data_IF_918814009367
#
_entry.id   IF_918814009367
#
_cell.length_a   1.000
_cell.length_b   1.000
_cell.length_c   1.000
_cell.angle_alpha   90.00
_cell.angle_beta   90.00
_cell.angle_gamma   90.00
#
_symmetry.space_group_name_H-M   'P 1'
#
loop_
_entity.id
_entity.type
_entity.pdbx_description
1 polymer ?
#
# COMPACT_ATOMS: atom_id res chain seq x y z
N UNK A 1 42.82 -29.42 12.11
CA UNK A 1 42.40 -27.71 12.20
C UNK A 1 40.53 -28.26 12.04
N UNK A 2 39.77 -27.96 12.92
CA UNK A 2 38.21 -28.56 12.81
C UNK A 2 37.41 -27.63 12.56
N UNK A 3 37.42 -25.99 12.83
CA UNK A 3 36.88 -25.41 12.90
C UNK A 3 36.69 -24.10 12.07
N UNK A 4 35.88 -24.09 11.28
CA UNK A 4 35.37 -23.12 9.89
C UNK A 4 34.90 -22.05 10.33
N UNK A 5 34.27 -21.87 11.10
CA UNK A 5 33.87 -20.19 11.22
C UNK A 5 33.97 -19.27 12.25
N UNK A 6 34.54 -18.22 12.56
CA UNK A 6 34.85 -18.03 13.97
C UNK A 6 33.78 -16.74 13.95
N UNK A 7 32.84 -16.33 14.65
CA UNK A 7 32.03 -15.42 15.48
C UNK A 7 32.77 -14.02 15.70
N UNK A 8 32.55 -12.84 15.30
CA UNK A 8 33.52 -11.58 15.89
C UNK A 8 32.81 -10.61 15.66
N UNK A 9 32.37 -10.29 16.77
CA UNK A 9 31.75 -8.37 17.20
C UNK A 9 32.18 -7.79 17.33
N UNK A 10 33.86 -7.73 17.17
CA UNK A 10 34.84 -6.33 17.29
C UNK A 10 35.10 -6.24 16.10
N UNK A 11 35.03 -4.82 16.10
CA UNK A 11 35.91 -4.28 14.70
C UNK A 11 37.48 -4.15 14.31
N UNK A 12 38.39 -4.76 15.01
CA UNK A 12 39.53 -4.92 15.27
C UNK A 12 39.57 -6.60 15.38
N UNK A 13 40.33 -7.23 15.07
CA UNK A 13 41.14 -8.79 15.51
C UNK A 13 42.48 -8.88 15.27
N UNK A 14 42.96 -8.75 16.45
CA UNK A 14 44.50 -8.94 16.30
C UNK A 14 45.01 -10.28 15.48
N UNK A 15 44.73 -11.11 15.86
CA UNK A 15 45.06 -12.36 15.09
C UNK A 15 44.01 -13.44 14.52
N UNK A 16 44.12 -13.01 12.68
CA UNK A 16 43.58 -13.82 11.81
C UNK A 16 44.36 -14.67 11.01
N UNK A 17 43.48 -16.01 11.13
CA UNK A 17 43.70 -17.32 10.68
C UNK A 17 42.89 -17.25 9.32
N UNK A 18 44.11 -17.28 8.36
CA UNK A 18 43.38 -17.72 6.73
C UNK A 18 42.58 -18.81 6.74
N UNK A 19 42.69 -19.85 7.57
CA UNK A 19 41.84 -20.74 6.81
C UNK A 19 40.01 -20.83 7.68
N UNK A 20 40.18 -19.64 8.08
CA UNK A 20 38.40 -19.18 8.83
C UNK A 20 37.59 -18.31 8.65
N UNK A 21 36.33 -18.72 8.20
CA UNK A 21 35.98 -17.46 8.05
C UNK A 21 35.47 -16.26 9.14
N UNK A 22 35.26 -15.11 8.83
CA UNK A 22 35.27 -14.53 10.27
C UNK A 22 33.71 -13.66 10.07
N UNK A 23 32.75 -13.65 10.38
CA UNK A 23 31.17 -13.39 10.75
C UNK A 23 30.95 -12.63 11.43
N UNK A 24 29.71 -12.08 11.79
CA UNK A 24 29.48 -11.30 12.80
C UNK A 24 28.54 -11.97 13.30
N UNK A 25 27.90 -12.16 14.44
CA UNK A 25 27.18 -12.91 14.97
C UNK A 25 25.60 -12.97 14.37
N UNK A 26 25.09 -11.90 14.01
CA UNK A 26 23.73 -11.48 12.90
C UNK A 26 23.96 -12.51 11.98
N UNK A 27 24.86 -13.30 11.35
CA UNK A 27 24.86 -14.34 10.28
C UNK A 27 23.84 -15.59 11.00
N UNK A 28 24.41 -15.84 12.38
CA UNK A 28 23.97 -16.92 12.90
C UNK A 28 22.18 -16.69 12.64
N UNK A 29 21.51 -15.64 13.70
CA UNK A 29 20.35 -15.62 13.67
C UNK A 29 19.46 -15.76 12.72
N UNK A 30 20.14 -14.64 11.74
CA UNK A 30 19.28 -14.85 10.17
C UNK A 30 19.68 -16.27 9.33
N UNK A 31 20.37 -16.49 9.64
CA UNK A 31 20.41 -17.88 9.06
C UNK A 31 19.39 -19.11 9.69
N UNK A 32 19.19 -19.09 11.55
CA UNK A 32 18.05 -19.76 11.82
C UNK A 32 16.73 -19.29 11.54
N UNK A 33 16.49 -18.03 11.34
CA UNK A 33 15.17 -17.05 11.24
C UNK A 33 14.69 -17.42 9.61
N UNK A 34 15.60 -17.82 8.68
CA UNK A 34 15.28 -18.09 7.16
C UNK A 34 15.17 -20.25 7.21
N UNK A 35 15.82 -20.67 7.95
CA UNK A 35 16.13 -22.02 7.84
C UNK A 35 17.35 -22.77 7.02
N UNK A 36 17.84 -21.37 6.69
CA UNK A 36 18.87 -21.77 5.17
C UNK A 36 20.09 -21.11 5.87
N UNK A 37 21.49 -21.34 4.75
CA UNK A 37 22.61 -21.08 4.87
C UNK A 37 22.35 -19.84 3.93
N UNK A 38 23.05 -19.06 4.72
CA UNK A 38 23.06 -17.44 4.04
C UNK A 38 24.25 -17.17 3.69
N UNK A 39 24.46 -16.23 2.63
CA UNK A 39 25.77 -15.90 2.38
C UNK A 39 26.82 -15.51 3.01
N UNK A 40 27.97 -15.47 3.51
CA UNK A 40 28.95 -14.52 4.36
C UNK A 40 29.00 -13.24 4.47
N UNK A 41 29.62 -13.14 3.01
CA UNK A 41 30.07 -12.00 2.50
C UNK A 41 29.66 -10.75 3.04
N UNK A 42 28.06 -10.67 2.86
CA UNK A 42 27.12 -9.38 3.79
C UNK A 42 27.75 -9.56 5.38
N UNK A 43 28.11 -10.50 5.81
CA UNK A 43 28.28 -10.44 7.59
C UNK A 43 29.93 -10.33 8.05
N UNK A 44 30.73 -10.59 7.00
CA UNK A 44 32.21 -9.60 7.61
C UNK A 44 31.90 -8.72 8.54
N UNK A 45 33.16 -8.68 9.57
CA UNK A 45 33.45 -7.65 10.02
C UNK A 45 33.69 -6.47 9.25
N UNK A 46 32.70 -5.24 9.79
CA UNK A 46 33.03 -3.69 8.98
C UNK A 46 31.80 -3.52 8.00
N UNK A 47 31.15 -5.05 7.32
CA UNK A 47 30.52 -4.57 6.71
C UNK A 47 29.23 -4.56 6.99
N UNK A 48 28.62 -3.33 6.28
CA UNK A 48 27.41 -3.04 6.60
C UNK A 48 26.23 -4.49 5.88
N UNK A 49 25.88 -4.44 7.63
CA UNK A 49 24.95 -5.97 7.28
C UNK A 49 23.61 -5.58 6.54
N UNK A 50 23.17 -6.57 5.96
CA UNK A 50 21.81 -6.42 5.54
C UNK A 50 20.82 -5.99 6.41
N UNK A 51 19.88 -5.33 5.85
CA UNK A 51 18.23 -4.92 6.72
C UNK A 51 18.01 -6.40 6.92
N UNK A 52 17.63 -6.39 9.18
CA UNK A 52 16.99 -7.98 9.18
C UNK A 52 15.80 -7.70 9.26
N UNK A 53 15.00 -9.02 8.90
CA UNK A 53 13.40 -8.86 9.03
C UNK A 53 13.04 -9.52 10.42
N UNK A 54 11.84 -8.99 11.20
CA UNK A 54 11.47 -10.34 12.08
C UNK A 54 10.66 -11.61 12.00
N UNK A 55 10.92 -12.52 12.91
CA UNK A 55 10.72 -14.02 12.23
C UNK A 55 9.46 -13.92 12.60
N UNK A 56 8.56 -12.54 13.93
CA UNK A 56 7.62 -13.01 14.16
C UNK A 56 5.89 -12.25 13.35
N UNK A 57 6.54 -11.66 11.96
CA UNK A 57 5.47 -11.28 11.63
C UNK A 57 5.32 -11.93 10.26
N UNK A 58 3.91 -12.74 10.09
CA UNK A 58 3.12 -12.86 9.55
C UNK A 58 2.91 -12.28 8.41
N UNK A 59 3.28 -12.61 6.78
CA UNK A 59 2.24 -11.63 5.82
C UNK A 59 1.41 -12.45 5.48
N UNK A 60 0.27 -11.32 5.30
CA UNK A 60 -1.09 -11.84 4.95
C UNK A 60 -1.07 -10.60 3.53
N UNK A 61 -2.04 -11.89 2.91
CA UNK A 61 -2.32 -10.70 1.32
C UNK A 61 -2.45 -9.55 1.72
N UNK A 62 -2.12 -8.59 0.22
CA UNK A 62 -2.23 -7.51 0.74
C UNK A 62 -1.34 -6.74 1.53
N UNK A 63 -0.08 -7.29 2.65
CA UNK A 63 0.64 -6.51 3.25
C UNK A 63 1.38 -6.20 2.46
N UNK A 64 2.72 -4.86 2.66
CA UNK A 64 3.58 -5.09 2.23
C UNK A 64 4.65 -5.64 2.70
N UNK A 65 5.03 -6.07 1.47
CA UNK A 65 6.53 -7.31 1.59
C UNK A 65 7.26 -6.58 0.94
N UNK A 66 8.37 -6.26 1.94
CA UNK A 66 9.69 -5.47 1.69
C UNK A 66 10.74 -6.43 0.60
N UNK A 67 11.60 -5.91 -0.41
CA UNK A 67 12.03 -6.76 -1.25
C UNK A 67 12.83 -7.49 -0.96
N UNK A 68 13.37 -7.30 0.11
CA UNK A 68 14.72 -8.20 1.19
C UNK A 68 14.14 -9.32 1.41
N UNK A 69 12.32 -9.29 1.76
CA UNK A 69 11.45 -10.49 2.08
C UNK A 69 11.42 -11.54 0.97
N UNK A 70 10.62 -10.52 -0.22
CA UNK A 70 10.92 -11.30 -1.40
C UNK A 70 11.78 -11.74 -1.89
N UNK A 71 12.97 -11.35 -1.72
CA UNK A 71 14.38 -12.45 -2.71
C UNK A 71 14.34 -13.47 -1.28
N UNK A 72 14.24 -13.58 -0.02
CA UNK A 72 14.39 -14.81 0.68
C UNK A 72 12.72 -15.48 0.35
N UNK A 73 12.15 -15.08 0.04
CA UNK A 73 11.13 -16.46 -0.31
C UNK A 73 11.10 -17.04 -1.68
N UNK A 74 11.50 -16.13 -2.37
CA UNK A 74 11.82 -16.72 -3.67
C UNK A 74 13.02 -17.99 -3.97
N UNK A 75 13.99 -17.23 -3.36
CA UNK A 75 15.14 -18.16 -2.62
C UNK A 75 14.62 -19.79 -2.35
N UNK A 76 13.92 -19.33 -0.99
CA UNK A 76 13.36 -20.60 -0.28
C UNK A 76 12.24 -21.17 -1.75
N UNK A 77 11.66 -20.89 -2.75
CA UNK A 77 10.89 -21.95 -3.56
C UNK A 77 11.55 -22.09 -4.52
N UNK A 78 13.17 -22.03 -4.76
CA UNK A 78 13.95 -22.08 -5.87
C UNK A 78 13.82 -21.71 -6.84
N UNK A 79 12.89 -19.82 -6.98
CA UNK A 79 12.85 -19.16 -8.22
C UNK A 79 14.12 -18.51 -8.10
N UNK A 80 15.08 -19.14 -9.05
CA UNK A 80 15.95 -18.43 -8.95
C UNK A 80 16.06 -17.01 -10.03
N UNK A 81 16.83 -16.21 -9.33
CA UNK A 81 16.69 -14.26 -9.57
C UNK A 81 17.93 -14.64 -11.01
N UNK A 82 17.50 -14.91 -12.11
CA UNK A 82 17.86 -14.75 -12.87
C UNK A 82 18.39 -12.75 -13.02
N UNK A 83 19.83 -12.66 -12.76
CA UNK A 83 20.39 -11.55 -13.03
C UNK A 83 19.96 -11.15 -14.81
N UNK A 84 18.56 -9.94 -14.72
CA UNK A 84 18.89 -8.93 -15.78
C UNK A 84 17.21 -8.98 -16.49
N UNK A 85 16.71 -9.36 -15.76
CA UNK A 85 15.03 -8.59 -16.03
C UNK A 85 14.60 -7.66 -15.28
N UNK A 86 14.67 -6.80 -16.26
CA UNK A 86 14.08 -5.89 -15.64
C UNK A 86 12.78 -6.20 -15.87
N UNK A 87 11.66 -6.34 -14.32
CA UNK A 87 10.30 -7.17 -14.86
C UNK A 87 9.93 -5.20 -14.52
N UNK A 88 9.23 -5.01 -16.07
CA UNK A 88 8.59 -4.28 -17.05
C UNK A 88 7.36 -4.89 -16.27
N UNK A 89 6.36 -4.82 -15.56
CA UNK A 89 4.97 -4.56 -15.40
C UNK A 89 4.47 -5.93 -15.76
N UNK A 90 4.35 -6.66 -14.26
CA UNK A 90 3.36 -7.20 -13.82
C UNK A 90 2.56 -6.59 -12.61
N UNK A 91 2.09 -5.20 -13.29
CA UNK A 91 0.87 -4.76 -12.55
C UNK A 91 -0.13 -5.82 -12.04
N UNK A 92 0.54 -6.17 -10.93
CA UNK A 92 -0.86 -5.96 -9.80
C UNK A 92 -1.15 -4.66 -9.95
N UNK A 93 -2.48 -4.92 -10.43
CA UNK A 93 -3.81 -4.52 -10.43
C UNK A 93 -4.56 -5.06 -9.45
N UNK A 94 -4.19 -4.35 -8.31
CA UNK A 94 -4.99 -3.76 -7.22
C UNK A 94 -5.47 -2.53 -7.64
N UNK A 95 -6.57 -2.65 -8.11
CA UNK A 95 -7.04 -1.37 -9.07
C UNK A 95 -6.69 -0.28 -7.99
N UNK A 96 -6.16 1.10 -8.59
CA UNK A 96 -6.26 1.82 -7.89
C UNK A 96 -7.41 2.53 -7.57
N UNK A 97 -8.23 2.00 -6.49
CA UNK A 97 -9.35 2.92 -5.90
C UNK A 97 -8.46 4.17 -5.50
N UNK A 98 -8.39 4.69 -6.40
CA UNK A 98 -8.03 6.59 -6.11
C UNK A 98 -9.45 7.21 -5.42
N UNK A 99 -9.62 6.07 -4.01
CA UNK A 99 -10.41 7.08 -3.25
C UNK A 99 -9.76 8.37 -2.86
N UNK A 100 -10.02 9.35 -3.35
CA UNK A 100 -10.29 11.08 -3.50
C UNK A 100 -11.77 10.68 -2.94
N UNK A 101 -11.60 10.95 -1.32
CA UNK A 101 -12.18 10.85 -0.62
C UNK A 101 -12.18 12.21 0.18
N UNK A 102 -12.48 13.15 -0.02
CA UNK A 102 -12.20 14.65 0.60
C UNK A 102 -12.04 14.34 2.17
N UNK A 103 -10.78 15.13 2.67
CA UNK A 103 -10.59 15.31 3.56
C UNK A 103 -11.65 15.44 4.31
N UNK A 104 -12.66 15.22 4.89
CA UNK A 104 -14.10 15.67 6.26
C UNK A 104 -13.22 15.31 7.29
N UNK A 105 -12.59 16.29 8.04
CA UNK A 105 -11.99 16.88 9.13
C UNK A 105 -13.41 15.68 10.33
N UNK A 106 -12.93 14.76 11.08
CA UNK A 106 -14.13 14.60 12.01
C UNK A 106 -14.22 15.13 12.60
N UNK A 107 -15.07 15.99 13.10
CA UNK A 107 -15.65 16.76 14.02
C UNK A 107 -16.42 15.79 15.19
N UNK A 108 -15.34 15.57 16.03
CA UNK A 108 -16.25 14.83 17.34
C UNK A 108 -17.40 15.16 17.79
N UNK A 109 -18.62 14.78 17.52
CA UNK A 109 -19.86 14.84 18.02
C UNK A 109 -20.10 13.65 19.16
N UNK A 110 -19.73 14.15 19.94
CA UNK A 110 -20.15 13.49 21.22
C UNK A 110 -21.82 13.32 21.43
N UNK A 111 -22.63 12.13 21.90
CA UNK A 111 -23.82 11.88 21.65
C UNK A 111 -24.40 12.53 22.46
N UNK A 112 -25.30 13.47 22.52
CA UNK A 112 -26.51 14.06 23.03
C UNK A 112 -27.80 13.90 21.93
N UNK A 113 -28.64 12.61 22.95
CA UNK A 113 -29.57 12.67 22.20
C UNK A 113 -30.67 13.84 22.64
N UNK A 114 -31.65 14.11 22.19
CA UNK A 114 -32.73 14.97 22.48
C UNK A 114 -34.30 14.47 22.53
N UNK A 115 -35.13 14.68 23.17
CA UNK A 115 -36.46 13.73 23.16
C UNK A 115 -37.50 14.21 22.35
N UNK A 116 -38.67 13.59 22.72
CA UNK A 116 -40.02 13.85 21.95
C UNK A 116 -40.69 15.26 22.12
N UNK A 117 -40.82 16.02 21.16
CA UNK A 117 -41.62 16.92 20.99
C UNK A 117 -41.99 17.45 19.53
N UNK A 118 -43.97 17.13 20.00
CA UNK A 118 -44.71 17.54 19.01
C UNK A 118 -44.61 18.88 18.13
N UNK A 119 -45.18 18.99 16.93
CA UNK A 119 -44.75 20.78 16.13
C UNK A 119 -45.61 19.89 14.74
N UNK A 120 -46.62 19.75 14.36
CA UNK A 120 -47.32 20.46 13.27
C UNK A 120 -47.26 22.04 12.93
N UNK A 121 -46.95 22.55 12.14
CA UNK A 121 -46.87 24.01 11.50
C UNK A 121 -46.58 23.80 9.47
N UNK A 122 -47.72 23.77 9.49
CA UNK A 122 -48.79 24.79 8.17
C UNK A 122 -47.92 24.89 6.89
N UNK A 123 -48.52 24.61 6.26
CA UNK A 123 -48.38 25.03 4.56
C UNK A 123 -48.95 26.37 4.79
N UNK A 124 -47.71 27.13 4.17
CA UNK A 124 -48.11 28.90 4.00
C UNK A 124 -47.74 29.29 2.69
N UNK A 125 -48.34 28.97 1.54
CA UNK A 125 -48.85 29.47 -0.07
C UNK A 125 -48.89 31.14 -0.07
N UNK A 126 -47.87 31.80 -0.31
CA UNK A 126 -47.38 33.25 -0.48
C UNK A 126 -46.77 33.34 -2.09
N UNK A 127 -47.83 33.65 -3.41
CA UNK A 127 -48.02 33.56 -4.65
C UNK A 127 -47.51 35.23 -4.13
N UNK A 128 -46.33 35.48 -4.92
CA UNK A 128 -45.80 36.70 -5.13
C UNK A 128 -44.54 36.76 -6.23
N UNK A 129 -44.31 35.78 -7.00
CA UNK A 129 -43.59 35.81 -7.67
C UNK A 129 -43.44 35.89 -9.44
N UNK A 130 -44.59 35.26 -9.86
CA UNK A 130 -45.07 35.78 -11.14
C UNK A 130 -45.06 36.96 -12.04
N UNK A 131 -43.69 37.10 -12.61
CA UNK A 131 -43.87 38.05 -13.83
C UNK A 131 -41.97 37.48 -14.51
N UNK A 132 -41.39 36.86 -13.92
CA UNK A 132 -39.93 36.34 -14.34
C UNK A 132 -39.46 35.40 -14.75
N UNK A 133 -40.48 34.11 -14.79
CA UNK A 133 -39.93 32.68 -15.07
C UNK A 133 -40.57 32.30 -16.34
N UNK A 134 -41.75 33.20 -16.93
CA UNK A 134 -41.92 32.57 -18.19
C UNK A 134 -41.13 32.76 -19.21
N UNK A 135 -40.19 33.49 -19.24
CA UNK A 135 -38.73 33.97 -20.22
C UNK A 135 -38.18 32.83 -20.88
N UNK A 136 -37.54 31.59 -19.98
CA UNK A 136 -37.36 30.70 -20.04
C UNK A 136 -37.98 29.40 -21.00
N UNK A 137 -38.56 30.30 -22.10
CA UNK A 137 -39.07 28.88 -23.15
C UNK A 137 -37.47 27.99 -23.30
N UNK A 138 -37.79 27.10 -23.08
CA UNK A 138 -37.37 25.88 -24.01
C UNK A 138 -36.74 25.76 -24.60
N UNK A 139 -35.13 26.15 -24.11
CA UNK A 139 -34.31 26.02 -25.01
C UNK A 139 -33.59 24.67 -25.25
N UNK A 140 -34.58 24.20 -25.86
CA UNK A 140 -34.29 22.49 -26.13
C UNK A 140 -33.36 22.44 -26.99
N UNK A 141 -31.95 22.28 -27.33
CA UNK A 141 -31.26 22.49 -27.91
C UNK A 141 -30.57 21.13 -28.07
N UNK A 142 -30.79 20.38 -28.16
CA UNK A 142 -30.24 18.95 -28.59
C UNK A 142 -29.21 19.13 -29.07
N UNK A 143 -28.00 18.88 -28.42
CA UNK A 143 -26.33 18.80 -28.95
C UNK A 143 -26.13 16.96 -29.26
N UNK A 144 -25.63 17.14 -30.85
CA UNK A 144 -25.18 16.28 -31.22
C UNK A 144 -24.26 15.78 -30.43
N UNK A 145 -24.20 14.60 -29.53
CA UNK A 145 -23.66 13.49 -28.34
C UNK A 145 -22.31 13.04 -29.39
N UNK A 146 -21.50 13.40 -28.86
CA UNK A 146 -20.14 13.29 -29.24
C UNK A 146 -19.76 11.70 -29.13
N UNK A 147 -19.50 11.14 -30.48
CA UNK A 147 -18.95 9.33 -30.19
C UNK A 147 -17.94 9.53 -28.98
N UNK A 148 -18.97 8.70 -27.93
CA UNK A 148 -18.30 8.49 -26.85
C UNK A 148 -16.80 7.07 -27.21
N UNK A 149 -15.48 7.94 -27.29
CA UNK A 149 -14.08 6.91 -27.26
C UNK A 149 -14.66 5.83 -25.80
N UNK A 150 -15.35 4.89 -26.20
CA UNK A 150 -15.31 3.96 -24.98
C UNK A 150 -14.16 3.15 -24.64
N UNK A 151 -12.81 3.59 -24.03
CA UNK A 151 -12.44 2.67 -23.15
C UNK A 151 -13.24 1.74 -22.64
N UNK A 152 -12.86 0.36 -22.85
CA UNK A 152 -13.37 -1.01 -22.66
C UNK A 152 -13.49 -1.33 -21.24
N UNK A 153 -11.86 -0.66 -20.95
CA UNK A 153 -11.93 -0.87 -19.05
C UNK A 153 -12.46 -0.18 -18.37
N UNK A 154 -12.66 1.23 -18.71
CA UNK A 154 -12.95 1.97 -18.17
C UNK A 154 -14.06 1.54 -17.68
N UNK A 155 -15.26 1.72 -18.83
CA UNK A 155 -16.78 1.00 -18.84
C UNK A 155 -16.89 -0.78 -17.63
N UNK A 156 -15.54 -1.32 -17.88
CA UNK A 156 -15.97 -2.09 -16.93
C UNK A 156 -15.39 -2.29 -15.52
N UNK A 157 -14.50 -0.93 -15.26
CA UNK A 157 -14.49 -0.64 -13.91
C UNK A 157 -15.50 0.07 -13.23
N UNK A 158 -16.14 0.75 -14.23
CA UNK A 158 -17.57 1.59 -13.93
C UNK A 158 -18.84 0.65 -13.13
N UNK A 159 -18.66 -0.11 -14.34
CA UNK A 159 -19.79 -1.41 -14.13
C UNK A 159 -19.54 -2.16 -12.91
N UNK A 160 -18.08 -2.43 -12.49
CA UNK A 160 -17.59 -3.33 -11.25
C UNK A 160 -17.65 -2.60 -10.05
N UNK A 161 -17.54 -1.35 -9.86
CA UNK A 161 -17.90 -0.24 -8.76
C UNK A 161 -19.34 -0.06 -8.84
N UNK A 162 -20.17 0.52 -9.93
CA UNK A 162 -21.52 0.01 -9.52
C UNK A 162 -22.09 -1.47 -9.12
N UNK A 163 -21.65 -2.17 -9.37
CA UNK A 163 -22.24 -3.41 -8.96
C UNK A 163 -21.64 -3.96 -7.48
N UNK A 164 -20.52 -3.18 -7.14
CA UNK A 164 -20.48 -2.99 -5.17
C UNK A 164 -20.93 -2.20 -4.64
N UNK A 165 -20.86 -0.53 -5.53
CA UNK A 165 -22.29 0.05 -4.44
C UNK A 165 -23.68 -0.84 -4.39
N UNK A 166 -24.42 -1.52 -5.57
CA UNK A 166 -25.25 -2.24 -5.19
C UNK A 166 -25.43 -3.18 -4.26
N UNK A 167 -24.53 -3.61 -4.51
CA UNK A 167 -24.26 -4.84 -3.16
C UNK A 167 -24.00 -4.53 -1.73
N UNK A 168 -23.16 -3.07 -1.41
CA UNK A 168 -23.57 -2.32 0.04
C UNK A 168 -24.46 -1.86 -0.21
N UNK A 169 -25.35 -1.43 -0.84
CA UNK A 169 -27.06 -0.55 -0.33
C UNK A 169 -27.80 -2.06 -0.30
N UNK A 170 -27.64 -3.37 -0.30
CA UNK A 170 -28.15 -4.46 -0.20
C UNK A 170 -27.78 -5.37 1.04
N UNK A 171 -26.65 -4.74 1.71
CA UNK A 171 -26.58 -5.38 2.91
C UNK A 171 -27.45 -4.95 3.85
N UNK A 172 -28.10 -5.50 4.96
CA UNK A 172 -29.13 -5.69 5.81
C UNK A 172 -29.01 -4.21 7.03
N UNK A 173 -29.43 -3.43 7.01
CA UNK A 173 -29.14 -2.47 8.28
C UNK A 173 -28.52 -3.02 9.49
N UNK A 174 -28.82 -3.78 9.91
CA UNK A 174 -28.19 -4.57 11.51
C UNK A 174 -26.85 -5.06 10.79
N UNK A 175 -26.65 -5.20 9.96
CA UNK A 175 -25.10 -5.82 9.56
C UNK A 175 -24.29 -4.65 8.92
N UNK A 176 -24.75 -3.30 8.55
CA UNK A 176 -23.93 -2.64 8.09
C UNK A 176 -23.38 -1.81 8.61
N UNK A 177 -23.29 -1.51 10.33
CA UNK A 177 -22.32 -1.18 10.84
C UNK A 177 -20.88 -1.65 11.11
N UNK A 178 -21.24 -3.57 10.78
CA UNK A 178 -19.92 -4.35 10.93
C UNK A 178 -19.64 -4.28 9.49
N UNK A 179 -20.21 -4.34 8.47
CA UNK A 179 -19.59 -4.00 7.08
C UNK A 179 -18.73 -2.38 6.90
N UNK A 180 -18.97 -1.18 7.41
CA UNK A 180 -18.56 -0.59 7.31
C UNK A 180 -16.73 -0.21 8.62
N UNK A 181 -17.64 -0.54 9.67
CA UNK A 181 -16.23 -1.38 10.34
C UNK A 181 -14.81 -2.22 9.46
N UNK A 182 -15.53 -2.99 8.90
CA UNK A 182 -14.50 -3.92 8.32
C UNK A 182 -13.75 -2.82 7.04
N UNK A 183 -14.72 -2.47 6.32
CA UNK A 183 -14.49 -1.48 5.08
C UNK A 183 -13.22 -0.35 5.46
N UNK A 184 -13.51 0.39 6.63
CA UNK A 184 -12.54 0.94 7.50
C UNK A 184 -11.39 0.95 7.89
N UNK A 185 -11.52 -0.58 8.51
CA UNK A 185 -10.34 -1.31 8.81
C UNK A 185 -9.65 -1.82 7.66
N UNK A 186 -10.10 -2.05 5.80
CA UNK A 186 -9.42 -1.98 5.42
C UNK A 186 -8.89 -1.34 4.31
N UNK A 187 -9.26 -0.41 4.57
CA UNK A 187 -8.96 1.32 4.16
C UNK A 187 -7.73 1.70 5.20
N UNK A 188 -8.07 1.44 6.55
CA UNK A 188 -6.79 2.00 7.10
C UNK A 188 -5.01 1.12 6.63
N UNK A 189 -5.38 -0.08 6.86
CA UNK A 189 -4.54 -0.93 6.49
C UNK A 189 -3.81 -0.77 4.67
N UNK A 190 -4.80 -0.89 4.00
CA UNK A 190 -4.01 0.01 2.72
C UNK A 190 -3.59 1.33 2.30
N UNK A 191 -3.96 2.24 3.28
CA UNK A 191 -2.94 3.46 3.59
C UNK A 191 -1.82 3.65 4.06
N UNK A 192 -1.39 2.85 5.33
CA UNK A 192 -0.35 2.15 5.75
C UNK A 192 0.27 1.62 4.56
N UNK A 193 0.18 0.74 3.65
CA UNK A 193 0.72 -0.28 2.55
C UNK A 193 0.96 0.60 1.82
N UNK A 194 0.30 1.86 1.36
CA UNK A 194 0.48 2.30 0.13
C UNK A 194 1.65 3.66 1.14
N UNK A 195 1.39 4.34 2.23
CA UNK A 195 2.72 4.96 2.24
C UNK A 195 3.75 4.20 2.21
N UNK A 196 3.87 3.01 2.92
CA UNK A 196 5.30 1.83 2.83
C UNK A 196 6.08 2.02 1.74
N UNK A 197 4.87 1.55 0.50
CA UNK A 197 5.16 1.60 -0.69
C UNK A 197 5.89 3.01 -1.15
N UNK A 198 5.65 4.26 -1.10
CA UNK A 198 5.96 5.69 -1.07
C UNK A 198 7.44 6.03 -0.90
N UNK A 199 7.49 5.66 0.71
CA UNK A 199 8.43 5.25 0.91
C UNK A 199 9.86 5.00 0.53
N UNK A 200 9.41 3.79 0.40
CA UNK A 200 10.34 2.97 -0.06
C UNK A 200 11.17 3.30 -1.51
N UNK A 201 9.74 3.75 -2.53
CA UNK A 201 10.18 4.05 -3.88
C UNK A 201 10.94 5.73 -3.46
N UNK A 202 10.60 6.31 -2.57
CA UNK A 202 11.22 7.67 -2.19
C UNK A 202 12.96 6.76 -1.89
N UNK A 203 13.03 6.40 -0.93
CA UNK A 203 14.82 5.81 -0.70
C UNK A 203 15.07 5.41 -1.81
N UNK A 204 14.68 4.82 -2.95
CA UNK A 204 15.15 4.02 -3.84
C UNK A 204 15.22 5.18 -4.83
N UNK A 205 14.32 5.82 -5.30
CA UNK A 205 15.01 6.81 -6.60
C UNK A 205 15.76 7.84 -5.85
N UNK A 206 16.47 7.92 -4.48
CA UNK A 206 17.21 9.16 -3.62
C UNK A 206 18.53 8.38 -4.00
N UNK A 207 18.60 6.55 -3.46
CA UNK A 207 19.61 5.69 -3.74
C UNK A 207 20.29 6.05 -5.32
N UNK A 208 19.13 5.53 -6.35
CA UNK A 208 19.39 6.08 -7.85
C UNK A 208 20.31 6.92 -8.18
N UNK A 209 19.83 8.10 -7.90
CA UNK A 209 20.37 9.32 -7.98
C UNK A 209 21.97 9.91 -7.15
N UNK A 210 22.45 9.45 -6.19
CA UNK A 210 23.30 9.49 -5.28
C UNK A 210 24.62 8.71 -6.63
N UNK A 211 23.89 7.34 -6.42
CA UNK A 211 24.51 6.22 -6.88
C UNK A 211 24.97 7.05 -8.77
N UNK A 212 24.20 7.74 -9.69
CA UNK A 212 24.37 8.53 -10.85
C UNK A 212 25.38 9.83 -10.37
N UNK A 213 25.48 10.44 -9.53
CA UNK A 213 25.87 11.50 -8.46
C UNK A 213 27.71 10.69 -8.67
N UNK A 214 27.49 10.10 -7.82
CA UNK A 214 29.12 9.11 -7.59
C UNK A 214 29.81 8.51 -9.04
N UNK A 215 29.11 8.53 -9.70
CA UNK A 215 29.32 7.62 -11.21
C UNK A 215 29.96 9.08 -11.82
N UNK A 216 29.32 10.40 -11.73
CA UNK A 216 29.54 11.53 -12.57
C UNK A 216 31.04 12.19 -11.62
N UNK A 217 31.24 12.07 -10.85
CA UNK A 217 32.56 12.71 -10.21
C UNK A 217 33.97 11.33 -10.31
N UNK A 218 33.60 10.16 -10.97
CA UNK A 218 34.76 9.55 -11.15
C UNK A 218 34.98 9.95 -12.51
#
# INVERSE_FOLDING_TARGET
ESITHQIVDRPQTKNQYLSRYYVQPQWVFDCVNNTSLLPMESYFPGATLPPHLSPFVEEAEGDYVPPERQALINRQLGLQEDSGVEEDEEGSEDEEEDEEEEEEEESEEEEEEPEKGRGKRKRKHETEAATADQAKKLNMSVEAGAPENFNVEQKLQRQTMEERRLAEMMIPKKKKRLYDKIMFAKKKKNQETRKLKEKREAIETQKKSESKKKKKKQ
#
